data_IF_231979931755
#
_entry.id   IF_231979931755
#
_cell.length_a   1.000
_cell.length_b   1.000
_cell.length_c   1.000
_cell.angle_alpha   90.00
_cell.angle_beta   90.00
_cell.angle_gamma   90.00
#
_symmetry.space_group_name_H-M   'P 1'
#
loop_
_entity.id
_entity.type
_entity.pdbx_description
1 polymer ?
#
# COMPACT_ATOMS: atom_id res chain seq x y z
N UNK A 1 -13.16 -29.52 -1.38
CA UNK A 1 -11.73 -29.22 -1.63
C UNK A 1 -11.58 -28.60 -0.48
N UNK A 2 -10.33 -27.70 -0.19
CA UNK A 2 -9.66 -27.17 0.78
C UNK A 2 -10.26 -25.87 0.17
N UNK A 3 -11.06 -24.87 0.89
CA UNK A 3 -11.51 -23.66 0.33
C UNK A 3 -10.58 -22.48 0.65
N UNK A 4 -9.22 -22.75 1.23
CA UNK A 4 -8.06 -21.83 1.04
C UNK A 4 -7.29 -21.85 0.11
N UNK A 5 -6.79 -23.24 -0.06
CA UNK A 5 -5.92 -23.60 -1.29
C UNK A 5 -6.02 -24.26 -2.19
N UNK A 6 -7.26 -24.65 -2.38
CA UNK A 6 -8.35 -25.04 -3.79
C UNK A 6 -7.38 -26.85 -3.73
N UNK A 7 -7.14 -27.38 -3.16
CA UNK A 7 -6.55 -29.03 -2.98
C UNK A 7 -7.61 -29.85 -3.02
N UNK A 8 -7.87 -30.58 -3.79
CA UNK A 8 -8.50 -31.76 -3.69
C UNK A 8 -7.76 -32.71 -2.80
N UNK A 9 -8.66 -33.03 -1.76
CA UNK A 9 -8.51 -34.29 -0.96
C UNK A 9 -8.92 -35.25 -0.85
N UNK A 10 -8.66 -36.44 -0.83
CA UNK A 10 -9.40 -37.72 -0.83
C UNK A 10 -9.56 -38.31 0.84
N UNK A 11 -11.08 -37.90 0.45
CA UNK A 11 -11.78 -38.83 2.01
C UNK A 11 -11.99 -40.22 1.38
N UNK A 12 -11.33 -40.63 3.20
CA UNK A 12 -10.88 -41.85 3.38
C UNK A 12 -12.63 -42.61 3.26
N UNK A 13 -12.08 -43.75 3.13
CA UNK A 13 -13.59 -44.92 3.04
C UNK A 13 -14.62 -45.02 4.39
N UNK A 14 -14.02 -44.47 5.61
CA UNK A 14 -14.87 -44.49 6.57
C UNK A 14 -15.50 -42.89 6.81
N UNK A 15 -15.56 -42.77 5.74
CA UNK A 15 -15.82 -40.98 5.66
C UNK A 15 -15.11 -40.03 6.42
N UNK A 16 -15.69 -38.92 7.05
CA UNK A 16 -15.23 -37.28 8.10
C UNK A 16 -14.01 -37.95 8.99
N UNK A 17 -15.22 -38.81 9.73
CA UNK A 17 -14.44 -39.30 11.16
C UNK A 17 -13.02 -40.24 11.63
N UNK A 18 -12.56 -41.03 9.61
CA UNK A 18 -11.28 -41.47 9.76
C UNK A 18 -9.92 -40.33 9.38
N UNK A 19 -10.45 -39.09 9.05
CA UNK A 19 -9.21 -37.78 9.13
C UNK A 19 -9.13 -37.87 10.48
N UNK A 20 -7.05 -37.82 10.78
CA UNK A 20 -6.64 -37.51 11.30
C UNK A 20 -7.28 -36.41 12.41
N UNK A 21 -7.55 -36.20 13.82
CA UNK A 21 -7.81 -35.55 15.04
C UNK A 21 -7.01 -34.54 14.47
N UNK A 22 -7.45 -32.81 14.64
CA UNK A 22 -6.73 -32.17 14.87
C UNK A 22 -6.11 -31.61 16.71
N UNK A 23 -5.23 -32.44 16.75
CA UNK A 23 -5.08 -32.21 18.32
C UNK A 23 -4.75 -31.02 19.18
N UNK A 24 -4.35 -29.71 18.56
CA UNK A 24 -4.71 -28.41 18.98
C UNK A 24 -5.83 -28.10 18.94
N UNK A 25 -7.18 -28.65 18.14
CA UNK A 25 -8.74 -28.53 18.52
C UNK A 25 -8.78 -29.15 19.32
N UNK A 26 -8.65 -30.22 19.84
CA UNK A 26 -8.72 -31.39 20.44
C UNK A 26 -8.22 -30.23 22.23
N UNK A 27 -7.32 -30.62 22.16
CA UNK A 27 -6.95 -29.37 23.32
C UNK A 27 -7.64 -28.27 23.83
N UNK A 28 -7.84 -27.56 22.76
CA UNK A 28 -8.72 -26.02 22.48
C UNK A 28 -9.80 -26.42 23.41
N UNK A 29 -10.41 -27.52 22.95
CA UNK A 29 -12.00 -28.09 23.17
C UNK A 29 -11.33 -28.51 24.48
N UNK A 30 -10.58 -29.13 25.21
CA UNK A 30 -10.62 -29.98 26.22
C UNK A 30 -10.40 -28.68 27.39
N UNK A 31 -9.35 -27.46 26.89
CA UNK A 31 -9.48 -26.23 28.04
C UNK A 31 -11.13 -25.69 27.72
N UNK A 32 -11.62 -25.52 26.97
CA UNK A 32 -13.01 -24.87 26.85
C UNK A 32 -13.93 -25.63 27.68
N UNK A 33 -13.73 -26.89 27.70
CA UNK A 33 -14.62 -27.66 28.35
C UNK A 33 -14.53 -27.39 29.71
N UNK A 34 -13.68 -27.73 30.06
CA UNK A 34 -13.03 -27.12 31.79
C UNK A 34 -13.86 -25.92 32.20
N UNK A 35 -14.85 -25.73 32.16
CA UNK A 35 -15.48 -24.89 33.45
C UNK A 35 -15.00 -24.52 34.41
N UNK A 36 -14.94 -23.04 34.17
CA UNK A 36 -14.36 -22.21 35.22
C UNK A 36 -15.34 -21.50 36.49
N UNK A 37 -15.57 -22.47 37.54
CA UNK A 37 -16.19 -22.28 38.67
C UNK A 37 -15.76 -20.87 39.06
N UNK A 38 -16.40 -20.25 39.20
CA UNK A 38 -15.65 -18.85 39.63
C UNK A 38 -14.91 -17.75 39.03
N UNK A 39 -15.84 -16.63 38.71
CA UNK A 39 -15.32 -15.19 38.25
C UNK A 39 -14.19 -14.27 38.38
N UNK A 40 -13.64 -13.83 37.39
CA UNK A 40 -12.17 -13.28 37.36
C UNK A 40 -11.75 -12.58 35.53
N UNK A 41 -12.84 -11.39 35.32
CA UNK A 41 -11.87 -10.93 34.30
C UNK A 41 -10.80 -10.25 34.33
N UNK A 42 -9.68 -10.53 33.03
CA UNK A 42 -8.61 -9.52 33.03
C UNK A 42 -7.42 -10.09 32.22
N UNK A 43 -7.01 -11.34 32.07
CA UNK A 43 -5.62 -12.16 31.80
C UNK A 43 -6.14 -12.68 30.60
N UNK A 44 -6.26 -12.49 29.79
CA UNK A 44 -6.62 -13.32 28.29
C UNK A 44 -5.49 -12.80 27.22
N UNK A 45 -4.42 -12.27 28.01
CA UNK A 45 -3.31 -12.09 26.36
C UNK A 45 -2.06 -13.02 27.18
N UNK A 46 -2.16 -13.21 27.96
CA UNK A 46 -0.48 -13.81 28.70
C UNK A 46 -0.62 -15.44 28.83
N UNK A 47 -1.54 -16.12 27.98
CA UNK A 47 -1.68 -17.40 27.87
C UNK A 47 -0.72 -18.11 26.75
N UNK A 48 -0.66 -17.15 25.70
CA UNK A 48 -0.19 -17.57 24.44
C UNK A 48 1.57 -17.90 24.43
N UNK A 49 2.38 -17.48 25.51
CA UNK A 49 3.83 -17.39 25.84
C UNK A 49 4.21 -18.58 26.73
N UNK A 50 3.15 -19.49 27.44
CA UNK A 50 3.20 -20.65 27.38
C UNK A 50 2.85 -21.90 27.19
N UNK A 51 3.16 -22.01 25.80
CA UNK A 51 2.68 -23.00 25.18
C UNK A 51 4.22 -23.63 24.84
N UNK A 52 4.84 -23.60 26.49
CA UNK A 52 5.84 -24.79 26.50
C UNK A 52 5.55 -25.46 26.95
N UNK A 53 5.31 -26.72 26.11
CA UNK A 53 5.74 -28.59 26.37
C UNK A 53 4.38 -29.15 27.33
N UNK A 54 2.96 -28.77 27.52
CA UNK A 54 2.74 -29.64 27.84
C UNK A 54 2.94 -31.48 27.54
N UNK A 55 3.35 -32.27 28.37
CA UNK A 55 3.30 -33.68 27.51
C UNK A 55 2.51 -33.96 27.26
N UNK A 56 2.44 -34.08 25.64
CA UNK A 56 1.36 -34.67 25.27
C UNK A 56 1.23 -35.92 25.44
N UNK A 57 -0.15 -36.52 25.75
CA UNK A 57 -0.56 -37.69 26.17
C UNK A 57 -0.28 -38.46 24.87
N UNK A 58 0.15 -40.02 25.46
CA UNK A 58 0.90 -40.68 24.45
C UNK A 58 -0.35 -41.25 23.64
N UNK A 59 0.42 -41.18 22.31
CA UNK A 59 -0.77 -41.13 21.04
C UNK A 59 -1.07 -42.86 21.12
N UNK A 60 -2.13 -43.29 21.44
CA UNK A 60 -2.87 -44.76 21.44
C UNK A 60 -2.99 -45.40 20.03
N UNK A 61 -2.51 -46.26 19.59
CA UNK A 61 -2.95 -47.06 18.43
C UNK A 61 -4.50 -46.96 18.24
N UNK A 62 -5.19 -46.86 17.19
CA UNK A 62 -6.60 -47.48 16.53
C UNK A 62 -6.66 -48.81 16.95
N UNK A 63 -5.72 -49.71 16.51
CA UNK A 63 -6.01 -51.45 15.97
C UNK A 63 -5.78 -52.11 16.99
N UNK A 64 -5.05 -50.93 18.24
CA UNK A 64 -4.42 -51.84 19.30
C UNK A 64 -4.96 -51.33 20.54
N UNK A 65 -5.93 -51.87 20.96
CA UNK A 65 -6.50 -50.27 22.37
C UNK A 65 -5.57 -50.88 23.93
N UNK A 66 -5.52 -49.54 24.10
CA UNK A 66 -4.18 -49.43 25.10
C UNK A 66 -3.14 -49.29 24.90
N UNK A 67 -2.44 -49.73 23.59
CA UNK A 67 -0.93 -49.59 23.05
C UNK A 67 -0.57 -48.11 22.60
N UNK A 68 0.35 -48.07 22.98
CA UNK A 68 1.05 -46.67 22.92
C UNK A 68 1.97 -46.45 21.37
N UNK A 69 1.34 -45.33 20.33
CA UNK A 69 2.58 -45.08 19.01
C UNK A 69 3.93 -44.99 19.94
N UNK A 70 4.96 -46.00 19.43
CA UNK A 70 6.24 -45.59 20.11
C UNK A 70 7.03 -45.61 18.87
N UNK A 71 6.39 -46.49 17.57
CA UNK A 71 7.33 -46.49 16.34
C UNK A 71 6.92 -45.66 14.73
N UNK A 72 7.62 -45.58 13.98
CA UNK A 72 7.44 -44.83 12.79
C UNK A 72 7.69 -46.00 11.36
N UNK A 73 7.28 -46.35 10.61
CA UNK A 73 6.78 -46.82 9.63
C UNK A 73 7.27 -45.94 7.72
N UNK A 74 8.40 -46.26 7.76
CA UNK A 74 9.16 -45.03 6.36
C UNK A 74 8.36 -45.27 5.54
N UNK A 75 8.04 -46.75 5.19
CA UNK A 75 7.08 -46.82 3.63
C UNK A 75 6.02 -46.42 3.61
N UNK A 76 5.35 -46.50 4.94
CA UNK A 76 3.79 -45.95 5.32
C UNK A 76 3.72 -44.66 5.78
N UNK A 77 4.31 -43.87 5.67
CA UNK A 77 4.52 -42.61 6.20
C UNK A 77 3.68 -42.19 7.65
N UNK A 78 3.56 -43.58 8.50
CA UNK A 78 2.34 -44.10 9.61
C UNK A 78 3.42 -44.15 11.04
N UNK A 79 2.78 -43.54 12.28
CA UNK A 79 3.24 -43.56 13.48
C UNK A 79 2.14 -45.45 14.16
N UNK A 80 2.97 -46.04 14.93
CA UNK A 80 2.45 -46.96 15.19
C UNK A 80 3.01 -47.54 16.50
N UNK A 81 2.24 -48.86 17.29
CA UNK A 81 2.65 -49.49 18.32
C UNK A 81 3.42 -50.42 17.95
N UNK A 82 4.35 -51.17 18.90
CA UNK A 82 4.77 -52.49 18.73
C UNK A 82 4.33 -53.41 18.25
N UNK A 83 2.58 -53.68 18.45
CA UNK A 83 2.07 -54.72 17.52
C UNK A 83 1.75 -54.37 16.25
N UNK A 84 1.77 -53.47 15.62
CA UNK A 84 1.65 -53.20 14.49
C UNK A 84 3.44 -53.57 13.42
N UNK A 85 4.14 -53.37 14.53
CA UNK A 85 5.52 -53.32 13.41
C UNK A 85 6.11 -55.46 13.70
N UNK A 86 5.21 -56.13 14.39
CA UNK A 86 5.37 -57.67 14.18
C UNK A 86 4.48 -58.11 13.28
N UNK A 87 2.84 -57.38 13.21
CA UNK A 87 2.24 -57.50 12.37
C UNK A 87 1.85 -57.17 11.18
N UNK A 88 0.89 -56.28 10.74
CA UNK A 88 1.27 -55.31 9.41
C UNK A 88 2.36 -54.82 8.32
N UNK A 89 2.77 -54.32 9.44
CA UNK A 89 3.94 -53.87 9.13
C UNK A 89 5.55 -54.54 9.41
N UNK A 90 5.57 -55.90 9.22
CA UNK A 90 6.63 -57.10 9.41
C UNK A 90 7.75 -56.71 8.92
N UNK A 91 7.51 -56.47 6.69
CA UNK A 91 7.93 -56.65 6.71
C UNK A 91 8.74 -55.15 5.90
N UNK A 92 8.17 -54.07 6.30
CA UNK A 92 8.55 -52.55 6.18
C UNK A 92 9.55 -52.21 7.53
N UNK A 93 10.69 -51.30 7.22
CA UNK A 93 11.99 -50.70 7.91
C UNK A 93 11.29 -49.84 9.26
N UNK A 94 11.02 -49.98 9.78
CA UNK A 94 10.69 -49.09 11.62
C UNK A 94 12.02 -48.32 12.53
N UNK A 95 11.49 -47.22 12.67
CA UNK A 95 12.25 -46.63 13.15
C UNK A 95 11.16 -46.36 14.43
N UNK A 96 12.54 -45.91 15.61
CA UNK A 96 11.55 -44.87 16.97
C UNK A 96 10.98 -43.72 16.59
N UNK A 97 9.68 -43.50 16.75
CA UNK A 97 8.69 -42.44 16.39
C UNK A 97 9.53 -41.20 16.53
N UNK A 98 9.93 -41.45 18.12
CA UNK A 98 10.44 -40.19 18.60
C UNK A 98 11.69 -39.36 18.21
N UNK A 99 12.48 -40.24 17.47
CA UNK A 99 13.87 -40.03 16.45
C UNK A 99 13.62 -39.01 15.28
N UNK A 100 12.05 -39.58 14.30
CA UNK A 100 11.62 -39.29 13.35
C UNK A 100 11.16 -37.59 14.00
N UNK A 101 10.46 -37.56 15.29
CA UNK A 101 10.00 -36.63 15.39
C UNK A 101 11.10 -35.54 15.47
N UNK A 102 11.99 -35.68 16.82
CA UNK A 102 13.25 -34.57 16.48
C UNK A 102 13.73 -34.04 15.31
N UNK A 103 13.98 -35.44 14.81
CA UNK A 103 14.85 -34.97 12.64
C UNK A 103 13.47 -34.03 12.16
N UNK A 104 12.18 -34.29 12.09
CA UNK A 104 11.43 -32.96 11.44
C UNK A 104 11.45 -31.82 12.21
N UNK A 105 11.33 -31.89 13.35
CA UNK A 105 11.54 -30.60 14.02
C UNK A 105 12.14 -29.92 13.66
N UNK A 106 13.79 -30.23 14.29
CA UNK A 106 15.08 -29.85 13.30
C UNK A 106 14.84 -29.41 12.07
N UNK A 107 14.17 -29.99 11.04
CA UNK A 107 14.60 -29.49 9.86
C UNK A 107 14.09 -28.49 9.74
N UNK A 108 12.02 -28.86 10.01
CA UNK A 108 11.34 -27.30 10.31
C UNK A 108 11.64 -26.02 10.76
N UNK A 109 12.21 -25.99 12.12
CA UNK A 109 13.22 -25.02 12.91
C UNK A 109 14.28 -24.59 11.76
N UNK A 110 15.35 -25.08 11.31
CA UNK A 110 15.94 -24.77 9.94
C UNK A 110 15.19 -24.17 9.31
N UNK A 111 14.33 -24.51 8.55
CA UNK A 111 13.47 -23.52 7.47
C UNK A 111 13.07 -22.63 8.06
N UNK A 112 12.14 -22.75 9.05
CA UNK A 112 12.11 -21.19 10.29
C UNK A 112 12.78 -20.02 9.80
N UNK A 113 14.29 -20.79 10.78
CA UNK A 113 15.26 -19.43 10.89
C UNK A 113 15.55 -19.13 9.63
N UNK A 114 15.74 -19.81 8.30
CA UNK A 114 16.20 -19.51 6.75
C UNK A 114 15.12 -18.62 6.44
N UNK A 115 13.42 -18.50 6.89
CA UNK A 115 12.77 -17.78 5.90
C UNK A 115 12.84 -16.27 6.98
N UNK A 116 12.86 -16.62 8.32
CA UNK A 116 13.12 -15.61 9.73
C UNK A 116 14.62 -14.66 9.13
N UNK A 117 15.32 -15.02 8.66
CA UNK A 117 17.03 -14.54 8.41
C UNK A 117 16.64 -13.39 6.93
N UNK A 118 15.49 -13.98 6.36
CA UNK A 118 14.86 -12.82 4.79
C UNK A 118 13.99 -11.82 5.36
N UNK A 119 13.56 -11.34 6.63
CA UNK A 119 12.47 -10.75 7.06
C UNK A 119 12.89 -9.29 6.80
N UNK A 120 14.22 -9.05 7.47
CA UNK A 120 14.45 -8.40 7.65
C UNK A 120 15.20 -7.04 6.04
N UNK A 121 15.88 -8.40 4.79
CA UNK A 121 15.76 -7.81 3.70
C UNK A 121 14.70 -7.53 3.12
N UNK A 122 13.29 -7.88 3.29
CA UNK A 122 12.12 -7.34 2.45
C UNK A 122 11.89 -6.71 3.46
N UNK A 123 12.01 -6.34 4.80
CA UNK A 123 11.74 -5.08 5.67
C UNK A 123 12.33 -3.74 5.04
N UNK A 124 13.70 -3.73 4.59
CA UNK A 124 14.13 -2.80 4.02
C UNK A 124 14.03 -2.42 3.01
N UNK A 125 13.81 -3.45 1.97
CA UNK A 125 13.36 -3.15 0.81
C UNK A 125 11.88 -2.43 0.26
N UNK A 126 11.14 -2.66 1.46
CA UNK A 126 9.57 -2.21 1.77
C UNK A 126 9.87 -0.52 2.31
N UNK A 127 10.84 -0.68 3.45
CA UNK A 127 11.14 1.27 3.19
C UNK A 127 11.58 1.66 2.03
N UNK A 128 12.54 0.94 1.22
CA UNK A 128 13.71 1.85 0.70
C UNK A 128 12.41 1.99 -0.73
N UNK A 129 11.72 1.09 -0.74
CA UNK A 129 10.23 1.24 -2.16
C UNK A 129 9.49 2.70 -1.25
N UNK A 130 9.12 1.97 -0.38
CA UNK A 130 8.22 3.83 -0.27
C UNK A 130 9.06 4.81 0.35
N UNK A 131 10.44 5.02 0.42
CA UNK A 131 10.82 6.15 0.22
C UNK A 131 11.19 6.94 -0.89
N UNK A 132 11.56 5.67 -1.68
CA UNK A 132 11.81 6.24 -3.47
C UNK A 132 10.23 6.83 -3.87
N UNK A 133 9.29 6.13 -3.77
CA UNK A 133 7.83 6.44 -4.10
C UNK A 133 7.54 7.95 -3.61
N UNK A 134 7.78 8.39 -2.28
CA UNK A 134 7.47 9.06 -1.46
C UNK A 134 8.28 10.52 -2.22
N UNK A 135 9.55 10.31 -2.18
CA UNK A 135 10.02 11.11 -3.22
C UNK A 135 10.12 11.85 -4.37
N UNK A 136 9.91 10.50 -5.27
CA UNK A 136 9.47 11.08 -6.23
C UNK A 136 7.96 11.74 -6.56
N UNK A 137 7.55 11.58 -5.36
CA UNK A 137 5.87 12.63 -5.33
C UNK A 137 5.88 14.27 -5.04
N UNK A 138 6.92 13.84 -3.89
CA UNK A 138 7.78 15.56 -3.69
C UNK A 138 8.42 16.21 -4.91
N UNK A 139 9.46 15.53 -5.98
CA UNK A 139 10.34 16.02 -6.92
C UNK A 139 9.27 15.98 -7.29
N UNK A 140 8.11 15.57 -7.66
CA UNK A 140 7.34 15.98 -8.78
C UNK A 140 5.89 17.21 -8.20
N UNK A 141 5.82 17.51 -7.26
CA UNK A 141 5.17 18.51 -6.58
C UNK A 141 6.25 19.78 -6.82
N UNK A 142 7.45 19.29 -6.54
CA UNK A 142 8.09 20.49 -6.58
C UNK A 142 8.38 21.00 -7.80
N UNK A 143 8.74 20.04 -8.96
CA UNK A 143 8.97 21.06 -10.18
C UNK A 143 7.28 21.49 -10.93
N UNK A 144 6.11 21.13 -10.73
CA UNK A 144 5.15 21.23 -11.35
C UNK A 144 4.59 22.83 -10.47
N UNK A 145 5.03 23.18 -9.39
CA UNK A 145 5.44 24.59 -8.34
C UNK A 145 6.53 25.47 -9.25
N UNK A 146 7.72 25.23 -9.55
CA UNK A 146 8.39 25.66 -10.16
C UNK A 146 7.96 26.29 -11.49
N UNK A 147 7.22 24.96 -12.48
CA UNK A 147 6.78 25.32 -13.97
C UNK A 147 5.64 27.04 -13.54
N UNK A 148 4.78 26.52 -12.43
CA UNK A 148 3.50 27.56 -11.73
C UNK A 148 4.33 28.64 -11.77
N UNK A 149 5.17 29.02 -11.13
CA UNK A 149 5.66 30.07 -10.57
C UNK A 149 6.58 30.85 -11.89
N UNK A 150 7.35 30.06 -12.50
CA UNK A 150 7.98 30.66 -13.95
C UNK A 150 7.10 31.23 -14.53
N UNK A 151 5.73 30.62 -15.02
CA UNK A 151 4.93 31.26 -15.71
C UNK A 151 3.74 32.57 -15.20
N UNK A 152 3.95 32.29 -14.06
CA UNK A 152 3.49 33.93 -13.30
C UNK A 152 3.93 34.68 -13.46
N UNK A 153 5.27 34.34 -13.28
CA UNK A 153 6.52 35.85 -13.65
C UNK A 153 6.55 35.72 -14.81
N UNK A 154 6.23 35.10 -15.97
CA UNK A 154 6.41 35.72 -17.53
C UNK A 154 4.87 36.05 -17.73
N UNK A 155 4.23 36.11 -17.11
CA UNK A 155 2.69 36.59 -17.63
C UNK A 155 2.85 38.09 -16.74
N UNK A 156 3.17 38.20 -15.67
CA UNK A 156 3.06 39.43 -15.24
C UNK A 156 4.27 40.09 -15.61
N UNK A 157 5.40 39.99 -16.19
CA UNK A 157 6.14 40.69 -17.20
C UNK A 157 5.67 41.12 -18.30
N UNK A 158 5.12 40.60 -18.95
CA UNK A 158 3.93 40.43 -20.38
C UNK A 158 3.13 41.48 -20.19
N UNK A 159 2.77 41.38 -18.69
CA UNK A 159 1.27 42.45 -18.67
C UNK A 159 1.73 43.78 -18.20
N UNK A 160 3.13 43.78 -17.84
CA UNK A 160 3.46 45.39 -17.77
C UNK A 160 4.05 46.18 -18.76
N UNK A 161 4.68 44.87 -20.07
CA UNK A 161 5.30 45.38 -21.25
C UNK A 161 3.94 45.85 -21.78
N UNK A 162 2.64 45.29 -21.86
CA UNK A 162 1.59 45.35 -22.62
C UNK A 162 1.30 47.31 -21.90
N UNK A 163 1.14 47.23 -20.73
CA UNK A 163 0.39 48.32 -19.81
C UNK A 163 1.43 49.74 -20.10
N UNK A 164 2.47 49.31 -20.14
CA UNK A 164 3.55 50.53 -20.83
C UNK A 164 3.40 50.94 -21.90
N UNK A 165 3.44 49.66 -23.01
CA UNK A 165 3.27 49.93 -24.70
C UNK A 165 1.74 50.67 -24.76
N UNK A 166 0.76 50.65 -24.43
CA UNK A 166 -0.54 51.10 -24.46
C UNK A 166 -0.78 52.31 -23.89
N UNK A 167 -0.08 52.56 -22.67
CA UNK A 167 0.26 53.96 -21.87
C UNK A 167 0.96 55.21 -22.93
N UNK A 168 2.20 54.13 -23.59
CA UNK A 168 3.08 55.56 -24.24
C UNK A 168 2.33 55.56 -25.61
N UNK A 169 1.22 54.63 -26.53
CA UNK A 169 0.67 55.00 -27.50
C UNK A 169 -0.56 56.08 -26.87
N UNK A 170 -1.24 55.90 -25.79
CA UNK A 170 -2.16 56.91 -25.24
C UNK A 170 -1.70 58.36 -24.99
N UNK A 171 -0.68 58.60 -24.52
CA UNK A 171 0.13 59.73 -24.65
C UNK A 171 0.48 60.15 -26.13
N UNK A 172 1.05 59.42 -26.84
CA UNK A 172 1.82 59.57 -28.48
C UNK A 172 0.59 60.58 -28.99
N UNK A 173 -0.78 59.77 -28.64
CA UNK A 173 -1.95 60.06 -29.59
C UNK A 173 -2.29 60.90 -28.75
N UNK A 174 -2.71 61.45 -27.89
CA UNK A 174 -2.78 62.76 -26.50
C UNK A 174 -2.30 63.46 -27.55
N UNK A 175 -0.64 63.67 -27.45
CA UNK A 175 -0.24 65.10 -27.94
C UNK A 175 -0.05 65.33 -29.39
N UNK A 176 -0.29 64.05 -30.19
CA UNK A 176 -0.64 64.96 -31.62
C UNK A 176 -2.40 65.16 -31.48
N UNK A 177 -3.39 65.08 -30.93
CA UNK A 177 -4.41 65.30 -31.05
C UNK A 177 -4.74 66.80 -30.22
N UNK A 178 -4.01 67.02 -29.56
CA UNK A 178 -3.63 68.59 -29.02
C UNK A 178 -3.03 69.53 -29.65
N UNK A 179 -2.21 69.16 -30.60
CA UNK A 179 -1.55 69.46 -31.71
C UNK A 179 -2.57 70.18 -32.75
N UNK A 180 -3.01 68.84 -33.43
CA UNK A 180 -4.48 69.17 -33.96
C UNK A 180 -5.24 69.68 -33.95
N UNK A 181 -5.70 70.17 -32.35
CA UNK A 181 -6.48 70.90 -31.83
C UNK A 181 -6.24 72.28 -32.22
N UNK A 182 -4.90 72.14 -31.61
CA UNK A 182 -4.75 73.71 -31.63
C UNK A 182 -4.51 74.45 -33.46
N UNK A 183 -4.35 73.72 -33.95
CA UNK A 183 -3.78 74.34 -35.67
C UNK A 183 -5.10 74.46 -35.97
N UNK A 184 -6.44 73.68 -35.39
CA UNK A 184 -7.69 73.47 -36.15
C UNK A 184 -8.17 74.72 -35.50
N UNK A 185 -7.89 75.38 -34.34
CA UNK A 185 -7.87 76.77 -33.79
C UNK A 185 -7.67 77.56 -34.89
N UNK A 186 -6.51 77.77 -34.93
CA UNK A 186 -5.53 78.76 -35.53
C UNK A 186 -6.76 78.81 -37.41
N UNK A 187 -6.70 77.67 -37.43
CA UNK A 187 -7.31 77.88 -38.89
C UNK A 187 -8.89 78.24 -39.13
N UNK A 188 -9.50 78.27 -37.57
CA UNK A 188 -11.02 78.70 -37.64
C UNK A 188 -10.41 80.01 -37.54
N UNK A 189 -9.93 80.52 -36.94
CA UNK A 189 -9.74 82.23 -36.63
C UNK A 189 -9.58 82.61 -37.69
N UNK A 190 -8.13 82.23 -38.63
CA UNK A 190 -7.72 82.66 -39.73
C UNK A 190 -9.12 82.60 -40.56
N UNK A 191 -9.63 81.86 -41.10
CA UNK A 191 -11.35 81.71 -41.59
C UNK A 191 -11.89 82.81 -41.19
N UNK A 192 -12.59 83.08 -39.78
CA UNK A 192 -13.32 84.19 -39.64
C UNK A 192 -12.54 85.87 -39.62
N UNK A 193 -11.34 86.19 -39.85
CA UNK A 193 -11.07 86.82 -39.75
C UNK A 193 -10.75 87.19 -41.51
N UNK A 194 -10.54 86.59 -42.40
CA UNK A 194 -11.24 86.82 -43.68
C UNK A 194 -12.24 86.86 -44.40
N UNK A 195 -13.08 86.08 -43.88
CA UNK A 195 -14.72 86.44 -44.08
C UNK A 195 -14.94 87.57 -43.68
N UNK A 196 -14.89 88.20 -42.39
CA UNK A 196 -14.98 89.31 -42.04
C UNK A 196 -14.37 91.29 -42.52
N UNK A 197 -13.03 90.30 -43.37
CA UNK A 197 -12.10 91.51 -44.04
C UNK A 197 -13.00 91.66 -45.46
N UNK A 198 -13.66 89.93 -46.02
CA UNK A 198 -14.19 90.18 -47.05
C UNK A 198 -15.57 90.98 -47.22
N UNK A 199 -16.30 90.70 -45.95
CA UNK A 199 -17.56 91.14 -46.03
C UNK A 199 -17.61 93.27 -45.40
N UNK A 200 -16.48 93.55 -45.18
CA UNK A 200 -15.87 94.72 -44.47
C UNK A 200 -15.82 95.71 -45.96
N UNK A 201 -14.74 94.76 -46.62
CA UNK A 201 -13.96 95.44 -48.16
C UNK A 201 -15.92 95.62 -49.22
N UNK A 202 -16.15 94.39 -49.22
CA UNK A 202 -17.53 94.79 -49.85
C UNK A 202 -18.73 95.66 -49.58
N UNK A 203 -18.60 95.81 -48.63
CA UNK A 203 -19.61 96.75 -48.23
C UNK A 203 -19.05 98.65 -47.68
N UNK A 204 -17.74 98.26 -47.77
CA UNK A 204 -16.91 99.84 -48.61
C UNK A 204 -17.01 100.05 -50.12
N UNK A 205 -17.33 98.90 -51.31
CA UNK A 205 -17.28 98.84 -52.50
C UNK A 205 -18.68 99.46 -52.83
N UNK A 206 -20.00 99.10 -52.34
CA UNK A 206 -21.28 99.82 -52.39
C UNK A 206 -21.45 101.10 -52.00
#
# INVERSE_FOLDING_TARGET
SCPVCRQTSILPEKGVAALQNNFFITNLMEVLQRQPDSAGHEDAIAMLDSASAVPGKPLSCPNHEGKTMEYYCEACETAMCHECTVGEHREHVTVPLRDVVEQHKASLRQQLDAIKSRLPQLAAAVELVSGISQQLVERKNDAVAEIGSTFTELEKALGQRKGLLVRDLEALCGAKQKVLQAQLEVLRQGQENILSSCSFTEQALD
#
